data_IF_710402462652
#
_entry.id   IF_710402462652
#
_cell.length_a   1.000
_cell.length_b   1.000
_cell.length_c   1.000
_cell.angle_alpha   90.00
_cell.angle_beta   90.00
_cell.angle_gamma   90.00
#
_symmetry.space_group_name_H-M   'P 1'
#
loop_
_entity.id
_entity.type
_entity.pdbx_description
1 polymer ?
#
# COMPACT_ATOMS: atom_id res chain seq x y z
N UNK A 1 -7.43 -37.50 -4.08
CA UNK A 1 -7.37 -35.87 -3.93
C UNK A 1 -6.16 -35.15 -4.32
N UNK A 2 -6.08 -34.24 -5.31
CA UNK A 2 -4.93 -33.74 -5.75
C UNK A 2 -4.54 -32.72 -4.87
N UNK A 3 -3.30 -32.69 -4.43
CA UNK A 3 -2.48 -31.87 -3.35
C UNK A 3 -2.66 -30.45 -3.70
N UNK A 4 -3.19 -29.79 -3.25
CA UNK A 4 -3.55 -28.19 -2.92
C UNK A 4 -2.05 -27.77 -3.00
N UNK A 5 -1.78 -26.36 -3.96
CA UNK A 5 -0.56 -25.53 -4.13
C UNK A 5 -0.71 -24.55 -3.65
N UNK A 6 -0.23 -23.90 -2.78
CA UNK A 6 0.20 -22.70 -2.22
C UNK A 6 1.47 -21.71 -2.75
N UNK A 7 1.24 -20.60 -3.80
CA UNK A 7 2.30 -20.17 -4.20
C UNK A 7 3.09 -18.75 -3.45
N UNK A 8 3.91 -18.27 -2.72
CA UNK A 8 3.56 -17.21 -1.66
C UNK A 8 5.05 -16.59 -2.58
N UNK A 9 4.36 -15.25 -2.98
CA UNK A 9 6.00 -14.15 -3.26
C UNK A 9 6.11 -13.00 -1.99
N UNK A 10 7.11 -13.51 -1.71
CA UNK A 10 7.57 -12.68 -0.56
C UNK A 10 9.35 -12.17 -0.73
N UNK A 11 8.46 -10.60 -1.78
CA UNK A 11 10.03 -10.01 -1.92
C UNK A 11 10.52 -9.09 -1.05
N UNK A 12 9.79 -8.94 0.36
CA UNK A 12 10.54 -7.33 0.83
C UNK A 12 10.43 -7.98 2.28
N UNK A 13 11.21 -8.98 2.73
CA UNK A 13 11.18 -9.79 4.23
C UNK A 13 11.39 -8.37 5.18
N UNK A 14 12.51 -7.22 5.08
CA UNK A 14 12.91 -6.52 5.56
C UNK A 14 11.86 -4.89 5.40
N UNK A 15 10.77 -5.09 4.59
CA UNK A 15 10.56 -3.47 4.18
C UNK A 15 9.99 -2.95 5.98
N UNK A 16 8.86 -3.38 6.89
CA UNK A 16 8.26 -3.20 7.61
C UNK A 16 8.27 -4.29 8.90
N UNK A 17 8.52 -4.33 9.80
CA UNK A 17 8.04 -5.38 10.89
C UNK A 17 6.42 -5.02 11.09
N UNK A 18 5.39 -5.77 11.22
CA UNK A 18 5.54 -7.29 11.17
C UNK A 18 5.16 -7.98 9.65
N UNK A 19 5.17 -7.43 8.44
CA UNK A 19 5.14 -8.34 7.27
C UNK A 19 5.48 -9.82 7.30
N UNK A 20 6.84 -9.80 7.46
CA UNK A 20 7.31 -11.15 6.92
C UNK A 20 6.81 -12.22 8.16
N UNK A 21 6.48 -11.83 9.39
CA UNK A 21 6.14 -12.43 10.58
C UNK A 21 4.47 -13.20 10.41
N UNK A 22 3.36 -12.00 9.99
CA UNK A 22 1.99 -11.90 9.57
C UNK A 22 2.04 -13.48 8.36
N UNK A 23 2.90 -13.03 7.18
CA UNK A 23 3.10 -13.89 5.95
C UNK A 23 3.46 -15.08 6.44
N UNK A 24 4.42 -15.36 7.47
CA UNK A 24 4.97 -16.83 8.14
C UNK A 24 3.63 -17.38 8.85
N UNK A 25 3.17 -16.83 9.87
CA UNK A 25 1.49 -17.19 10.05
C UNK A 25 0.83 -17.90 9.12
N UNK A 26 0.15 -16.98 7.87
CA UNK A 26 -0.96 -17.05 6.71
C UNK A 26 -0.18 -18.35 6.31
N UNK A 27 1.23 -18.63 6.06
CA UNK A 27 1.84 -19.58 5.49
C UNK A 27 1.98 -21.61 5.91
N UNK A 28 2.26 -20.43 7.40
CA UNK A 28 2.08 -22.41 8.43
C UNK A 28 0.18 -22.29 8.75
N UNK A 29 -0.58 -21.65 9.04
CA UNK A 29 -1.78 -22.35 8.24
C UNK A 29 -2.28 -23.07 7.47
N UNK A 30 -1.80 -22.17 5.83
CA UNK A 30 -2.13 -23.08 4.77
C UNK A 30 -1.31 -24.24 4.60
N UNK A 31 -0.10 -24.53 5.25
CA UNK A 31 0.57 -25.81 5.27
C UNK A 31 -0.02 -26.64 6.33
N UNK A 32 -0.69 -26.51 7.66
CA UNK A 32 -1.43 -27.36 8.77
C UNK A 32 -2.74 -27.77 8.14
N UNK A 33 -3.40 -27.14 6.79
CA UNK A 33 -4.35 -27.62 6.06
C UNK A 33 -4.21 -28.39 4.89
N UNK A 34 -2.62 -28.29 4.68
CA UNK A 34 -1.99 -29.43 3.78
C UNK A 34 -1.66 -29.29 2.51
N UNK A 35 -1.47 -28.04 2.34
CA UNK A 35 -0.82 -27.36 1.28
C UNK A 35 0.14 -27.43 0.74
N UNK A 36 0.63 -27.78 -0.47
CA UNK A 36 2.10 -27.55 -0.56
C UNK A 36 2.51 -26.15 -1.26
N UNK A 37 3.70 -25.88 -0.19
CA UNK A 37 3.77 -24.43 -0.41
C UNK A 37 5.45 -24.18 -1.06
N UNK A 38 5.38 -23.32 -1.61
CA UNK A 38 6.51 -22.73 -2.47
C UNK A 38 6.87 -21.42 -2.89
N UNK A 39 7.62 -20.88 -2.15
CA UNK A 39 8.39 -19.83 -1.35
C UNK A 39 8.78 -19.12 -2.92
N UNK A 40 8.75 -17.59 -3.05
CA UNK A 40 9.37 -16.71 -4.06
C UNK A 40 9.77 -15.78 -3.36
N UNK A 41 11.64 -16.18 -3.85
CA UNK A 41 12.22 -15.13 -2.89
C UNK A 41 12.57 -14.00 -3.97
N UNK A 42 13.60 -12.74 -3.63
CA UNK A 42 13.66 -11.79 -4.28
C UNK A 42 14.95 -12.08 -4.50
N UNK A 43 15.77 -12.51 -3.95
CA UNK A 43 17.45 -13.03 -4.17
C UNK A 43 18.43 -11.48 -5.05
N UNK A 44 17.62 -10.28 -4.23
CA UNK A 44 18.88 -8.91 -5.04
C UNK A 44 18.24 -9.03 -6.47
N UNK A 45 17.55 -9.81 -7.22
CA UNK A 45 17.34 -9.25 -8.80
C UNK A 45 16.44 -7.86 -8.98
N UNK A 46 15.70 -7.78 -8.25
CA UNK A 46 14.77 -6.30 -8.47
C UNK A 46 16.02 -5.50 -8.50
N UNK A 47 16.30 -4.50 -9.33
CA UNK A 47 16.77 -3.67 -9.95
C UNK A 47 16.35 -2.34 -8.74
N UNK A 48 15.17 -2.17 -8.16
CA UNK A 48 14.75 -1.50 -6.85
C UNK A 48 13.42 -1.82 -6.32
N UNK A 49 13.26 -2.12 -5.15
CA UNK A 49 12.09 -2.32 -4.41
C UNK A 49 11.66 -1.20 -2.81
N UNK A 50 10.70 -1.69 -2.60
CA UNK A 50 9.93 -0.21 -1.55
C UNK A 50 10.88 -0.18 0.12
N UNK A 51 11.75 -1.72 -0.07
CA UNK A 51 12.66 -1.61 0.78
C UNK A 51 14.17 -0.84 1.07
N UNK A 52 14.12 -1.08 -0.72
CA UNK A 52 15.90 -0.61 -0.83
C UNK A 52 15.97 0.09 -2.55
N UNK A 53 15.38 1.29 -2.57
CA UNK A 53 15.08 2.29 -3.42
C UNK A 53 16.66 2.16 -4.12
N UNK A 54 17.91 2.38 -3.58
CA UNK A 54 18.71 2.79 -4.08
C UNK A 54 19.89 0.99 -4.30
N UNK A 55 18.88 -0.10 -4.32
CA UNK A 55 19.48 -1.45 -4.59
C UNK A 55 21.13 -1.24 -3.41
N UNK A 56 21.48 -1.16 -2.17
CA UNK A 56 22.40 -1.19 -2.23
C UNK A 56 22.51 -2.68 -1.60
N UNK A 57 23.80 -3.57 -1.61
CA UNK A 57 24.19 -5.03 -1.38
C UNK A 57 23.60 -5.16 -0.21
N UNK A 58 23.79 -4.51 1.01
CA UNK A 58 24.29 -4.51 2.39
C UNK A 58 22.87 -4.85 2.65
N UNK A 59 21.70 -3.78 1.87
CA UNK A 59 20.55 -4.20 2.45
C UNK A 59 19.69 -5.32 1.72
N UNK A 60 19.96 -5.74 0.85
CA UNK A 60 19.29 -6.73 -0.18
C UNK A 60 19.53 -8.05 0.93
N UNK A 61 21.44 -8.12 1.24
CA UNK A 61 22.35 -9.10 2.13
C UNK A 61 21.18 -9.07 3.56
N UNK A 62 21.17 -8.59 3.90
CA UNK A 62 19.66 -8.61 4.97
C UNK A 62 18.94 -8.61 4.85
N UNK A 63 18.00 -8.47 3.92
CA UNK A 63 17.01 -9.20 3.53
C UNK A 63 16.76 -10.26 3.16
N UNK A 64 17.83 -11.13 2.36
CA UNK A 64 17.78 -12.16 2.51
C UNK A 64 17.72 -12.96 3.73
N UNK A 65 18.73 -12.86 4.50
CA UNK A 65 19.27 -13.54 5.84
C UNK A 65 17.92 -13.58 6.61
N UNK A 66 17.11 -12.51 7.03
CA UNK A 66 16.01 -12.19 7.33
C UNK A 66 15.31 -13.19 6.66
N UNK A 67 14.54 -13.31 5.59
CA UNK A 67 13.83 -14.51 4.75
C UNK A 67 14.07 -15.54 4.84
N UNK A 68 15.47 -16.01 5.32
CA UNK A 68 16.11 -17.49 5.45
C UNK A 68 15.82 -17.76 6.88
N UNK A 69 16.19 -16.73 7.88
CA UNK A 69 15.74 -17.12 9.72
C UNK A 69 14.37 -17.31 9.63
N UNK A 70 13.39 -16.58 9.13
CA UNK A 70 11.73 -16.62 9.13
C UNK A 70 11.55 -17.77 8.53
N UNK A 71 11.89 -18.06 7.63
CA UNK A 71 11.43 -19.81 6.66
C UNK A 71 11.79 -20.70 7.45
N UNK A 72 12.87 -20.53 8.29
CA UNK A 72 13.43 -21.43 9.45
C UNK A 72 12.88 -22.06 10.33
N UNK A 73 11.37 -20.98 10.68
CA UNK A 73 10.25 -21.09 11.68
C UNK A 73 9.28 -21.86 11.20
N UNK A 74 9.23 -21.89 10.16
CA UNK A 74 8.06 -22.66 9.63
C UNK A 74 7.84 -24.55 9.59
N UNK A 75 6.73 -24.84 10.57
CA UNK A 75 6.91 -26.37 10.86
C UNK A 75 6.38 -27.13 9.68
N UNK A 76 6.50 -28.70 9.84
CA UNK A 76 5.73 -29.79 8.91
C UNK A 76 6.74 -29.71 7.40
N UNK A 77 6.09 -30.51 6.38
CA UNK A 77 6.55 -30.88 5.24
C UNK A 77 7.20 -29.82 4.41
N UNK A 78 8.00 -30.07 3.62
CA UNK A 78 8.77 -29.44 2.57
C UNK A 78 8.18 -28.50 2.20
N UNK A 79 8.87 -26.98 2.48
CA UNK A 79 8.34 -25.64 1.74
C UNK A 79 9.43 -25.59 0.70
N UNK A 80 9.54 -25.76 -0.23
CA UNK A 80 10.00 -25.33 -1.37
C UNK A 80 10.36 -23.17 -1.04
N UNK A 81 11.99 -23.11 -1.41
CA UNK A 81 12.27 -21.96 -1.35
C UNK A 81 13.05 -21.63 -2.74
N UNK A 82 12.19 -21.06 -3.44
CA UNK A 82 12.65 -21.01 -4.94
C UNK A 82 13.04 -19.32 -5.45
N UNK A 83 14.09 -19.29 -6.53
CA UNK A 83 13.99 -17.39 -6.61
C UNK A 83 13.06 -17.08 -7.18
N UNK A 84 12.58 -16.06 -7.21
CA UNK A 84 11.43 -15.28 -8.32
C UNK A 84 11.93 -14.99 -9.61
N UNK A 85 13.06 -14.98 -9.90
CA UNK A 85 13.31 -14.70 -10.51
C UNK A 85 13.42 -15.74 -11.81
N UNK A 86 12.18 -15.65 -12.93
CA UNK A 86 12.11 -16.69 -14.28
C UNK A 86 11.15 -16.05 -15.17
N UNK A 87 12.53 -15.26 -15.50
CA UNK A 87 12.01 -15.17 -17.41
C UNK A 87 12.33 -15.47 -18.37
N UNK A 88 12.45 -15.47 -19.58
CA UNK A 88 12.76 -16.32 -20.82
C UNK A 88 13.82 -15.23 -21.23
N UNK A 89 14.79 -15.71 -22.57
CA UNK A 89 15.46 -14.19 -22.95
C UNK A 89 14.86 -13.20 -24.30
N UNK A 90 13.36 -14.12 -24.65
CA UNK A 90 12.62 -12.98 -24.92
C UNK A 90 12.23 -11.87 -24.10
N UNK A 91 11.62 -12.47 -23.04
CA UNK A 91 10.77 -11.64 -21.90
C UNK A 91 12.03 -10.53 -21.73
N UNK A 92 13.15 -11.14 -21.51
CA UNK A 92 13.96 -10.06 -20.83
C UNK A 92 14.35 -9.42 -21.87
N UNK A 93 14.66 -9.17 -23.18
CA UNK A 93 14.55 -8.35 -24.02
C UNK A 93 12.98 -7.21 -24.33
N UNK A 94 11.84 -7.61 -23.44
CA UNK A 94 10.51 -7.21 -23.52
C UNK A 94 10.73 -6.20 -22.65
N UNK A 95 11.25 -6.87 -21.26
CA UNK A 95 11.30 -5.84 -20.39
C UNK A 95 12.54 -4.88 -19.93
N UNK A 96 13.89 -4.89 -21.10
CA UNK A 96 14.36 -4.21 -21.34
C UNK A 96 13.95 -2.52 -22.51
N UNK A 97 12.68 -3.42 -22.79
CA UNK A 97 12.10 -2.72 -24.39
C UNK A 97 11.46 -1.26 -23.35
N UNK A 98 10.46 -2.36 -22.06
CA UNK A 98 9.36 -1.52 -21.64
C UNK A 98 10.24 -0.52 -20.37
N UNK A 99 11.24 -0.84 -20.07
CA UNK A 99 12.10 0.29 -19.10
C UNK A 99 12.78 1.18 -19.34
N UNK A 100 12.87 1.01 -21.25
CA UNK A 100 13.22 2.26 -22.04
C UNK A 100 11.90 3.26 -22.29
N UNK A 101 10.96 2.89 -22.09
CA UNK A 101 9.49 3.64 -22.29
C UNK A 101 9.78 5.06 -21.95
N UNK A 102 9.94 6.10 -22.49
CA UNK A 102 9.91 7.75 -22.29
C UNK A 102 8.79 7.67 -21.48
N UNK A 103 8.83 8.15 -20.32
CA UNK A 103 7.26 8.69 -19.56
C UNK A 103 7.37 10.24 -19.21
N UNK A 104 7.15 11.20 -19.59
CA UNK A 104 7.23 12.85 -19.53
C UNK A 104 6.23 13.11 -18.02
N UNK A 105 4.88 12.70 -18.48
CA UNK A 105 3.71 12.78 -17.13
C UNK A 105 2.93 11.92 -16.30
N UNK A 106 2.53 11.90 -15.07
CA UNK A 106 1.64 11.36 -13.96
C UNK A 106 0.80 10.51 -15.40
N UNK A 107 0.23 11.16 -15.86
CA UNK A 107 -1.07 10.17 -16.92
C UNK A 107 -0.44 9.04 -17.76
N UNK A 108 0.72 9.90 -18.55
CA UNK A 108 1.91 8.91 -19.24
C UNK A 108 2.11 7.91 -18.45
N UNK A 109 2.52 7.63 -17.26
CA UNK A 109 2.83 6.73 -16.67
C UNK A 109 1.60 6.04 -16.09
N UNK A 110 0.45 5.99 -15.37
CA UNK A 110 -0.53 5.50 -14.81
C UNK A 110 -0.82 4.94 -15.83
N UNK A 111 -0.92 5.07 -17.41
CA UNK A 111 -1.79 4.67 -18.46
C UNK A 111 -0.71 3.41 -18.82
N UNK A 112 0.17 3.24 -18.30
CA UNK A 112 1.57 2.38 -18.72
C UNK A 112 1.28 1.26 -18.09
N UNK A 113 0.61 0.53 -19.11
CA UNK A 113 -0.06 -1.70 -19.09
C UNK A 113 1.17 -2.05 -19.71
N UNK A 114 1.30 -3.39 -19.10
CA UNK A 114 2.19 -4.52 -19.92
C UNK A 114 0.64 -5.92 -20.07
N UNK A 115 0.43 -6.33 -21.48
CA UNK A 115 -0.27 -7.53 -21.12
C UNK A 115 -1.45 -7.80 -20.17
N UNK A 116 -2.22 -6.44 -19.89
CA UNK A 116 -3.50 -5.79 -19.55
C UNK A 116 -2.76 -5.96 -17.89
N UNK A 117 -1.81 -5.72 -17.51
CA UNK A 117 -1.63 -5.30 -15.97
C UNK A 117 -1.45 -4.63 -15.83
N UNK A 118 -1.67 -3.45 -15.21
CA UNK A 118 -1.60 -1.82 -15.26
C UNK A 118 -0.33 -1.33 -14.12
N UNK A 119 1.05 -1.46 -14.43
CA UNK A 119 2.01 -1.45 -14.49
C UNK A 119 2.61 0.23 -13.88
N UNK A 120 1.96 0.52 -14.88
CA UNK A 120 2.21 2.08 -14.70
C UNK A 120 1.81 2.77 -13.31
N UNK A 121 0.21 2.51 -13.39
CA UNK A 121 -0.40 2.36 -11.09
C UNK A 121 0.70 1.99 -10.81
N UNK A 122 1.39 0.50 -10.71
CA UNK A 122 2.44 -0.02 -9.74
C UNK A 122 3.73 1.16 -9.32
N UNK A 123 4.38 1.60 -10.30
CA UNK A 123 5.55 2.38 -10.35
C UNK A 123 5.09 3.67 -9.86
N UNK A 124 3.87 4.08 -10.18
CA UNK A 124 3.44 5.66 -9.84
C UNK A 124 3.02 5.67 -8.29
N UNK A 125 2.62 4.35 -7.71
CA UNK A 125 2.22 4.40 -6.02
C UNK A 125 4.06 4.30 -5.51
N UNK A 126 4.81 3.25 -6.07
CA UNK A 126 5.94 3.72 -5.61
C UNK A 126 6.88 4.58 -5.76
N UNK A 127 6.88 5.91 -6.54
CA UNK A 127 7.78 6.79 -6.90
C UNK A 127 6.76 7.90 -5.92
N UNK A 128 5.40 7.99 -6.30
CA UNK A 128 4.98 8.80 -4.75
C UNK A 128 4.97 8.66 -3.59
N UNK A 129 5.22 7.24 -3.07
CA UNK A 129 5.25 7.39 -1.47
C UNK A 129 6.81 6.91 -1.44
N UNK A 130 7.78 6.71 -2.14
CA UNK A 130 9.25 7.02 -2.24
C UNK A 130 9.81 8.65 -2.09
N UNK A 131 9.07 9.37 -2.63
CA UNK A 131 9.64 10.92 -2.82
C UNK A 131 8.68 12.07 -1.44
N UNK A 132 7.45 11.27 -1.13
CA UNK A 132 6.34 11.71 -0.23
C UNK A 132 6.19 13.03 -1.43
N UNK A 133 5.71 13.30 -2.55
CA UNK A 133 5.32 13.75 -3.39
C UNK A 133 3.93 13.09 -3.84
N UNK A 134 2.71 13.78 -4.37
CA UNK A 134 1.53 13.62 -5.19
C UNK A 134 1.86 13.97 -6.59
N UNK A 135 2.47 15.06 -6.85
CA UNK A 135 2.60 15.17 -8.37
C UNK A 135 4.30 15.25 -8.36
N UNK A 136 4.84 14.48 -8.56
CA UNK A 136 6.33 14.22 -8.88
C UNK A 136 7.10 14.83 -10.09
N UNK A 137 7.68 15.68 -10.55
CA UNK A 137 8.39 15.47 -12.07
C UNK A 137 8.84 14.06 -12.22
N UNK A 138 8.29 13.88 -13.56
CA UNK A 138 8.32 12.70 -14.10
C UNK A 138 10.27 13.15 -14.63
N UNK A 139 10.36 14.07 -15.10
CA UNK A 139 11.48 14.10 -15.75
C UNK A 139 12.70 13.99 -15.03
N UNK A 140 12.70 14.92 -13.34
CA UNK A 140 13.64 14.92 -12.71
C UNK A 140 13.86 13.66 -12.31
N UNK A 141 12.54 12.63 -12.14
CA UNK A 141 13.20 11.47 -11.31
C UNK A 141 13.34 10.29 -12.37
N UNK A 142 13.57 10.66 -14.08
CA UNK A 142 13.28 9.55 -15.04
C UNK A 142 14.45 8.85 -14.56
N UNK A 143 15.18 8.12 -13.81
CA UNK A 143 16.09 7.22 -13.53
C UNK A 143 15.31 6.07 -13.00
N UNK A 144 14.94 6.83 -11.84
CA UNK A 144 14.47 5.82 -10.75
C UNK A 144 12.79 5.63 -10.96
N UNK A 145 12.19 6.20 -12.00
CA UNK A 145 10.73 5.70 -12.65
C UNK A 145 11.42 3.92 -13.70
N UNK A 146 12.50 4.39 -14.35
CA UNK A 146 12.92 3.22 -15.41
C UNK A 146 13.25 2.14 -14.95
N UNK A 147 13.94 2.48 -13.32
CA UNK A 147 14.22 1.29 -12.76
C UNK A 147 13.41 0.45 -11.93
N UNK A 148 11.85 1.41 -11.55
CA UNK A 148 11.37 0.82 -11.14
C UNK A 148 10.06 0.33 -11.92
N UNK A 149 9.89 0.44 -13.26
CA UNK A 149 9.03 -0.11 -14.49
C UNK A 149 10.02 -1.47 -14.42
N UNK A 150 11.31 -1.31 -15.06
CA UNK A 150 12.18 -3.02 -15.09
C UNK A 150 11.66 -3.81 -13.83
N UNK A 151 11.43 -3.40 -12.43
CA UNK A 151 11.04 -3.87 -11.84
C UNK A 151 10.12 -4.44 -11.65
N UNK A 152 8.99 -3.60 -12.21
CA UNK A 152 7.50 -4.24 -12.02
C UNK A 152 7.56 -5.18 -13.44
N UNK A 153 8.00 -4.98 -14.41
CA UNK A 153 7.88 -5.86 -15.55
C UNK A 153 8.54 -7.12 -15.24
N UNK A 154 9.66 -6.96 -14.88
CA UNK A 154 10.36 -8.25 -14.02
C UNK A 154 9.36 -9.33 -13.35
N UNK A 155 8.37 -8.63 -12.47
CA UNK A 155 7.88 -9.51 -11.40
C UNK A 155 6.81 -9.87 -12.10
N UNK A 156 6.05 -8.99 -13.12
CA UNK A 156 4.87 -9.55 -14.22
C UNK A 156 5.21 -10.82 -15.05
N UNK A 157 6.41 -11.05 -15.49
CA UNK A 157 6.79 -12.06 -16.20
C UNK A 157 7.07 -13.09 -15.66
N UNK A 158 8.16 -12.87 -14.47
CA UNK A 158 8.35 -13.64 -13.57
C UNK A 158 7.39 -15.00 -13.22
N UNK A 159 6.17 -13.92 -11.98
CA UNK A 159 4.86 -15.07 -11.87
C UNK A 159 3.83 -15.50 -12.71
N UNK A 160 4.05 -14.67 -13.56
CA UNK A 160 3.21 -15.42 -14.93
C UNK A 160 3.96 -16.62 -14.94
N UNK A 161 5.30 -16.79 -15.41
CA UNK A 161 6.15 -17.67 -15.22
C UNK A 161 5.96 -19.11 -14.57
N UNK A 162 6.13 -18.35 -13.16
CA UNK A 162 5.36 -19.37 -12.44
C UNK A 162 4.42 -20.26 -12.38
N UNK A 163 3.28 -19.18 -12.11
CA UNK A 163 1.92 -19.42 -12.27
C UNK A 163 1.49 -20.81 -13.57
N UNK A 164 2.49 -20.65 -14.56
CA UNK A 164 2.12 -21.47 -15.68
C UNK A 164 3.07 -23.20 -15.62
N UNK A 165 4.10 -22.95 -14.44
CA UNK A 165 4.50 -23.98 -14.35
C UNK A 165 4.70 -25.10 -12.91
N UNK A 166 4.02 -23.79 -12.18
CA UNK A 166 3.79 -24.75 -10.53
C UNK A 166 2.20 -24.75 -10.32
N UNK A 167 1.52 -24.23 -11.52
CA UNK A 167 0.00 -24.76 -11.44
C UNK A 167 -0.49 -24.39 -10.16
N UNK A 168 -0.41 -23.14 -9.48
CA UNK A 168 -0.78 -23.16 -7.79
C UNK A 168 -2.46 -23.15 -8.05
N UNK A 169 -3.19 -23.30 -6.51
CA UNK A 169 -4.18 -22.85 -6.28
C UNK A 169 -4.85 -21.54 -5.80
N UNK A 170 -3.55 -21.20 -5.25
CA UNK A 170 -3.58 -19.96 -4.15
C UNK A 170 -2.51 -19.42 -4.81
N UNK A 171 -2.10 -17.94 -4.65
CA UNK A 171 -0.85 -17.13 -5.05
C UNK A 171 -1.53 -16.30 -3.75
N UNK A 172 -0.55 -16.03 -2.65
CA UNK A 172 0.06 -15.13 -1.71
C UNK A 172 0.51 -14.12 -1.61
N UNK A 173 0.19 -12.85 -1.19
CA UNK A 173 1.30 -11.40 -1.34
C UNK A 173 0.75 -10.48 -0.37
N UNK A 174 1.76 -9.75 -0.04
CA UNK A 174 1.67 -8.68 0.52
C UNK A 174 0.77 -7.45 -0.30
N UNK A 175 0.27 -7.03 0.52
CA UNK A 175 0.01 -5.03 -0.25
C UNK A 175 -1.10 -5.25 -1.33
N UNK A 176 -0.11 -5.64 -2.11
CA UNK A 176 -0.62 -5.65 -3.84
C UNK A 176 -0.45 -4.27 -4.75
N UNK A 177 -0.06 -3.36 -3.85
CA UNK A 177 -0.13 -1.75 -4.47
C UNK A 177 1.02 -1.32 -5.03
N UNK A 178 2.33 -1.60 -4.74
CA UNK A 178 3.30 -1.25 -5.17
C UNK A 178 3.85 -1.91 -6.12
N UNK A 179 5.08 -1.13 -7.01
CA UNK A 179 6.07 -2.00 -7.93
C UNK A 179 6.70 -3.39 -7.91
N UNK A 180 6.83 -3.54 -6.71
CA UNK A 180 7.33 -5.09 -6.58
C UNK A 180 6.08 -5.90 -6.20
N UNK A 181 5.24 -5.47 -6.07
CA UNK A 181 3.64 -6.82 -5.24
C UNK A 181 2.32 -6.30 -6.62
N UNK A 182 2.03 -5.32 -6.74
CA UNK A 182 0.78 -5.32 -7.96
C UNK A 182 1.21 -5.82 -8.98
N UNK A 183 1.79 -6.13 -9.45
CA UNK A 183 2.39 -6.63 -11.22
C UNK A 183 1.90 -8.49 -10.59
N UNK A 184 2.30 -8.98 -9.50
CA UNK A 184 1.79 -10.36 -9.12
C UNK A 184 0.19 -10.70 -8.65
N UNK A 185 0.24 -9.66 -8.26
CA UNK A 185 -1.66 -9.62 -8.14
C UNK A 185 -1.82 -9.60 -9.67
N UNK A 186 -1.83 -9.04 -10.60
CA UNK A 186 -2.21 -8.50 -11.47
C UNK A 186 -1.95 -9.76 -12.80
N UNK A 187 -0.53 -10.49 -12.59
CA UNK A 187 -0.47 -12.03 -12.92
C UNK A 187 -1.19 -12.87 -12.69
N UNK A 188 -1.76 -13.31 -10.80
CA UNK A 188 -2.53 -14.27 -10.49
C UNK A 188 -3.98 -13.92 -11.25
N UNK A 189 -4.32 -12.61 -10.81
CA UNK A 189 -5.67 -12.23 -11.90
C UNK A 189 -5.77 -12.73 -12.93
N UNK A 190 -4.98 -12.45 -13.49
CA UNK A 190 -5.46 -12.66 -15.21
C UNK A 190 -5.47 -14.30 -15.64
N UNK A 191 -4.07 -14.95 -15.02
CA UNK A 191 -4.00 -16.36 -14.51
C UNK A 191 -5.55 -16.73 -14.05
N UNK A 192 -6.46 -16.47 -13.72
CA UNK A 192 -7.23 -17.11 -12.95
C UNK A 192 -7.16 -17.78 -12.12
N UNK A 193 -5.90 -17.39 -11.33
CA UNK A 193 -5.44 -17.50 -9.99
C UNK A 193 -6.48 -17.47 -8.56
N UNK A 194 -6.59 -18.19 -7.79
CA UNK A 194 -7.64 -17.38 -7.01
C UNK A 194 -5.89 -16.30 -5.68
N UNK A 195 -6.09 -15.34 -5.74
CA UNK A 195 -5.15 -14.46 -5.27
C UNK A 195 -5.65 -13.69 -3.71
N UNK A 196 -4.76 -14.31 -2.84
CA UNK A 196 -5.26 -13.58 -1.50
C UNK A 196 -3.51 -12.84 -0.99
N UNK A 197 -4.45 -11.53 -0.61
CA UNK A 197 -3.72 -9.90 -0.51
C UNK A 197 -3.76 -9.85 1.04
N UNK A 198 -2.37 -9.98 1.63
CA UNK A 198 -2.57 -9.76 2.98
C UNK A 198 -2.39 -8.05 3.64
N UNK A 199 -2.76 -7.43 4.65
CA UNK A 199 -2.49 -6.37 4.94
C UNK A 199 -2.13 -6.16 6.77
N UNK A 200 -1.13 -5.74 6.93
CA UNK A 200 -1.13 -4.89 8.65
C UNK A 200 -2.19 -4.50 8.83
N UNK A 201 -2.65 -5.37 9.68
CA UNK A 201 -4.01 -4.55 10.74
C UNK A 201 -3.44 -3.09 11.70
N UNK A 202 -4.75 -2.67 12.23
CA UNK A 202 -4.85 -1.63 12.82
C UNK A 202 -4.17 -1.82 14.26
N UNK A 203 -4.17 -3.21 14.41
CA UNK A 203 -2.78 -3.76 16.13
C UNK A 203 -2.47 -4.96 15.80
N UNK A 204 -1.01 -4.89 16.66
CA UNK A 204 -0.03 -5.81 16.24
C UNK A 204 -0.06 -7.46 16.31
N UNK A 205 -1.30 -7.72 16.68
CA UNK A 205 -2.13 -9.00 16.45
C UNK A 205 -2.81 -9.21 16.07
N UNK A 206 -3.14 -8.44 14.42
CA UNK A 206 -4.34 -8.33 13.88
C UNK A 206 -3.90 -8.22 12.28
N UNK A 207 -4.24 -8.73 11.32
CA UNK A 207 -4.14 -8.31 9.50
C UNK A 207 -5.50 -8.79 8.72
N UNK A 208 -5.37 -7.97 7.88
CA UNK A 208 -6.97 -8.09 7.29
C UNK A 208 -6.23 -9.03 5.83
N UNK A 209 -7.38 -9.76 5.35
CA UNK A 209 -6.83 -10.97 4.04
C UNK A 209 -8.21 -10.20 3.19
N UNK A 210 -7.56 -9.50 1.75
CA UNK A 210 -8.81 -9.84 0.66
C UNK A 210 -8.62 -10.77 -0.22
N UNK A 211 -9.59 -11.21 -0.84
CA UNK A 211 -9.42 -12.24 -1.72
C UNK A 211 -9.76 -11.73 -3.61
N UNK A 212 -8.63 -11.78 -4.39
CA UNK A 212 -9.16 -11.44 -5.67
C UNK A 212 -8.98 -9.75 -5.61
N UNK A 213 -8.34 -9.29 -4.70
CA UNK A 213 -8.58 -7.55 -4.61
C UNK A 213 -6.84 -7.42 -3.70
N UNK A 214 -7.81 -6.20 -3.62
CA UNK A 214 -5.99 -5.79 -2.49
C UNK A 214 -6.62 -4.60 -1.80
N UNK A 215 -5.93 -4.49 -0.49
CA UNK A 215 -6.48 -3.95 0.69
C UNK A 215 -6.94 -2.25 0.69
N UNK A 216 -6.74 -2.07 -0.33
CA UNK A 216 -6.88 -0.61 -0.60
C UNK A 216 -7.96 -0.19 -1.58
N UNK A 217 -8.60 -1.53 -1.67
CA UNK A 217 -9.79 -0.94 -2.44
C UNK A 217 -10.97 -1.16 -1.89
N UNK A 218 -11.49 0.40 -1.80
CA UNK A 218 -12.61 0.32 -0.86
C UNK A 218 -14.05 -0.20 -1.18
N UNK A 219 -14.20 -0.28 -2.91
CA UNK A 219 -15.54 -1.47 -2.51
C UNK A 219 -15.50 -2.32 -1.68
N UNK A 220 -14.62 -3.67 -2.23
CA UNK A 220 -14.29 -4.86 -1.70
C UNK A 220 -13.99 -4.69 -0.28
N UNK A 221 -13.55 -3.48 0.68
CA UNK A 221 -13.67 -3.52 1.98
C UNK A 221 -14.81 -2.93 2.59
N UNK A 222 -15.50 -2.32 2.10
CA UNK A 222 -17.15 -2.14 2.41
C UNK A 222 -17.70 -3.64 2.45
N UNK A 223 -17.59 -4.30 1.51
CA UNK A 223 -17.77 -5.55 1.32
C UNK A 223 -18.02 -6.11 2.50
N UNK A 224 -16.21 -6.21 2.86
CA UNK A 224 -15.93 -7.09 4.02
C UNK A 224 -16.45 -6.95 4.90
N UNK A 225 -16.61 -5.63 5.22
CA UNK A 225 -17.07 -5.09 6.59
C UNK A 225 -18.58 -5.30 7.03
N UNK A 226 -19.31 -5.01 5.67
CA UNK A 226 -20.52 -5.00 5.72
C UNK A 226 -21.22 -6.63 6.32
N UNK A 227 -20.54 -7.40 5.43
CA UNK A 227 -20.31 -9.19 5.60
C UNK A 227 -20.09 -9.14 6.94
N UNK A 228 -18.75 -8.57 7.37
CA UNK A 228 -18.27 -9.20 8.98
C UNK A 228 -19.75 -8.49 10.71
N UNK A 229 -19.97 -7.42 9.56
CA UNK A 229 -20.77 -6.73 10.18
C UNK A 229 -22.98 -7.58 10.82
N UNK A 230 -22.84 -8.14 9.57
CA UNK A 230 -24.21 -8.99 9.13
C UNK A 230 -24.09 -10.17 10.14
N UNK A 231 -22.65 -10.69 9.94
CA UNK A 231 -22.25 -12.06 10.54
C UNK A 231 -22.18 -12.30 11.82
N UNK A 232 -21.78 -11.05 12.27
CA UNK A 232 -21.25 -10.73 14.13
C UNK A 232 -22.94 -11.27 14.99
N UNK A 233 -22.71 -11.97 15.82
CA UNK A 233 -23.76 -12.49 16.61
C UNK A 233 -24.22 -11.54 17.70
N UNK A 234 -23.17 -10.27 18.03
CA UNK A 234 -23.65 -9.47 18.51
C UNK A 234 -24.83 -8.19 18.72
N UNK A 235 -25.64 -8.28 19.67
CA UNK A 235 -26.67 -6.86 19.27
C UNK A 235 -26.36 -6.12 19.17
N UNK A 236 -27.19 -5.33 17.68
CA UNK A 236 -26.67 -3.54 17.94
C UNK A 236 -26.24 -2.79 18.71
N UNK A 237 -26.90 -2.92 19.92
CA UNK A 237 -26.62 -1.99 20.98
C UNK A 237 -25.38 -2.22 21.51
N UNK A 238 -24.21 -3.89 21.43
CA UNK A 238 -22.94 -4.33 21.63
C UNK A 238 -22.25 -3.97 20.74
N UNK A 239 -22.49 -3.78 18.84
CA UNK A 239 -21.81 -3.57 18.01
C UNK A 239 -21.69 -1.79 18.17
N UNK A 240 -22.84 -1.01 18.47
CA UNK A 240 -22.83 0.14 18.77
C UNK A 240 -21.35 0.63 19.85
N UNK A 241 -21.81 -0.39 21.13
CA UNK A 241 -20.58 -0.21 22.18
C UNK A 241 -19.07 -0.42 21.87
N UNK A 242 -19.05 -1.63 20.96
CA UNK A 242 -17.89 -1.73 20.43
C UNK A 242 -16.92 -0.39 19.27
N UNK A 243 -17.76 -0.06 18.55
CA UNK A 243 -17.69 0.75 17.72
C UNK A 243 -17.00 2.24 18.36
N UNK A 244 -17.79 2.76 19.34
CA UNK A 244 -17.73 3.73 20.24
C UNK A 244 -16.78 3.43 21.22
N UNK A 245 -16.23 2.24 21.62
CA UNK A 245 -15.25 2.37 22.49
C UNK A 245 -13.81 2.72 21.81
N UNK A 246 -13.94 2.64 20.04
CA UNK A 246 -12.89 2.88 19.78
C UNK A 246 -12.36 4.60 19.67
N UNK A 247 -13.88 5.13 19.23
CA UNK A 247 -13.72 6.75 19.48
C UNK A 247 -12.90 7.35 21.09
N UNK A 248 -13.73 6.41 22.25
CA UNK A 248 -13.57 7.03 23.25
C UNK A 248 -12.27 6.81 23.92
N UNK A 249 -11.31 5.41 23.62
CA UNK A 249 -10.39 5.32 23.78
C UNK A 249 -9.76 6.57 22.94
N UNK A 250 -9.65 7.17 21.78
CA UNK A 250 -9.05 8.26 21.31
C UNK A 250 -8.79 9.66 21.35
N UNK A 251 -10.05 10.17 22.02
CA UNK A 251 -10.70 10.95 22.86
C UNK A 251 -9.32 11.43 24.43
N UNK A 252 -9.43 9.91 24.91
CA UNK A 252 -9.07 9.41 26.23
C UNK A 252 -7.36 9.54 25.81
N UNK A 253 -6.67 9.58 24.19
CA UNK A 253 -5.37 9.88 24.15
C UNK A 253 -4.94 8.55 24.85
N UNK A 254 -6.05 7.21 24.43
CA UNK A 254 -4.99 6.02 24.80
C UNK A 254 -5.29 5.34 23.19
N UNK A 255 -4.29 5.79 22.62
CA UNK A 255 -3.89 5.00 21.47
C UNK A 255 -3.21 3.49 21.56
N UNK A 256 -3.83 2.31 21.18
CA UNK A 256 -3.16 1.22 21.34
C UNK A 256 -2.53 0.69 20.51
N UNK A 257 -2.85 1.44 19.39
CA UNK A 257 -2.37 0.87 17.75
C UNK A 257 -1.83 1.68 16.90
N UNK A 258 -0.82 2.08 16.23
CA UNK A 258 -0.83 2.61 15.32
C UNK A 258 0.38 4.13 15.40
N UNK A 259 0.86 4.63 14.77
CA UNK A 259 1.06 5.60 15.05
C UNK A 259 0.23 6.87 15.74
N UNK A 260 0.87 7.42 17.11
CA UNK A 260 -0.36 8.63 17.43
C UNK A 260 0.49 9.58 16.86
N UNK A 261 0.13 10.97 16.42
CA UNK A 261 0.64 12.52 16.47
C UNK A 261 0.07 13.56 17.39
N UNK A 262 -0.53 12.75 18.69
CA UNK A 262 -1.77 13.76 19.52
C UNK A 262 -0.54 13.45 21.01
N UNK A 263 0.25 12.85 21.29
CA UNK A 263 0.95 12.77 22.03
C UNK A 263 1.63 14.35 23.08
N UNK A 264 1.62 14.72 22.20
CA UNK A 264 2.16 16.27 22.90
C UNK A 264 1.27 17.45 23.09
N UNK A 265 0.19 16.80 22.40
CA UNK A 265 -1.35 17.85 22.36
C UNK A 265 -1.97 18.07 23.69
N UNK A 266 -2.19 18.83 24.15
CA UNK A 266 -2.77 19.43 25.72
C UNK A 266 -4.89 19.82 25.19
N UNK A 267 -5.51 18.89 25.97
CA UNK A 267 -6.88 18.50 25.61
C UNK A 267 -7.25 20.24 25.96
N UNK A 268 -8.16 20.82 25.26
CA UNK A 268 -8.85 22.16 25.08
C UNK A 268 -8.00 23.77 24.77
N UNK A 269 -6.44 22.86 24.72
CA UNK A 269 -5.45 24.41 23.93
C UNK A 269 -6.24 24.55 23.01
N UNK A 270 -6.51 26.02 23.16
CA UNK A 270 -6.76 26.46 21.55
C UNK A 270 -5.65 27.78 21.38
N UNK A 271 -5.44 27.78 19.93
CA UNK A 271 -4.43 29.26 19.64
C UNK A 271 -5.02 30.55 20.03
N UNK A 272 -4.44 31.24 20.62
CA UNK A 272 -4.48 32.71 21.05
C UNK A 272 -4.77 33.43 19.66
N UNK A 273 -5.17 33.16 18.77
CA UNK A 273 -5.36 34.01 17.87
C UNK A 273 -6.60 33.53 16.90
N UNK A 274 -7.55 32.49 17.72
CA UNK A 274 -8.63 32.29 17.62
C UNK A 274 -9.85 33.19 18.58
N UNK A 275 -10.62 33.86 17.63
CA UNK A 275 -11.88 34.82 18.13
C UNK A 275 -12.66 33.49 18.83
N UNK A 276 -13.07 34.38 20.13
CA UNK A 276 -13.78 34.05 21.19
C UNK A 276 -15.34 33.39 20.45
N UNK A 277 -15.50 34.60 20.13
CA UNK A 277 -17.08 34.60 19.54
C UNK A 277 -17.64 34.05 17.68
N UNK A 278 -16.79 33.66 17.00
CA UNK A 278 -17.20 33.16 16.25
C UNK A 278 -16.49 31.81 15.93
N UNK A 279 -17.89 31.64 15.35
CA UNK A 279 -18.38 30.18 14.10
C UNK A 279 -16.74 29.27 14.16
N UNK A 280 -16.44 28.32 14.55
CA UNK A 280 -14.68 27.99 14.35
C UNK A 280 -15.41 26.49 13.41
N UNK A 281 -14.98 26.55 11.97
CA UNK A 281 -14.91 25.50 11.45
C UNK A 281 -13.53 24.74 11.09
N UNK A 282 -13.07 23.96 11.78
CA UNK A 282 -12.04 22.37 11.43
C UNK A 282 -12.00 22.16 10.35
N UNK A 283 -10.34 22.36 9.17
CA UNK A 283 -10.77 21.71 7.83
C UNK A 283 -9.67 20.66 8.40
N UNK A 284 -9.57 19.47 8.28
CA UNK A 284 -8.73 18.18 8.21
C UNK A 284 -8.69 17.91 6.71
N UNK A 285 -6.97 17.76 6.70
CA UNK A 285 -6.61 17.12 5.42
C UNK A 285 -5.78 15.82 5.52
N UNK A 286 -5.70 15.67 4.75
CA UNK A 286 -4.58 14.38 4.42
C UNK A 286 -3.33 14.35 3.84
N UNK A 287 -2.24 13.87 3.92
CA UNK A 287 -1.11 13.98 2.76
C UNK A 287 -1.98 13.27 1.40
N UNK A 288 -1.68 13.69 0.82
CA UNK A 288 -2.09 13.32 -1.06
C UNK A 288 -1.11 12.16 -1.31
N UNK A 289 -0.13 12.28 -1.26
CA UNK A 289 1.00 11.05 -1.19
C UNK A 289 0.44 9.97 -1.22
N UNK A 290 -0.21 9.63 0.33
CA UNK A 290 -0.76 8.26 0.51
C UNK A 290 -1.84 7.91 -0.52
N UNK A 291 -2.67 8.66 -1.16
CA UNK A 291 -3.89 7.95 -1.92
C UNK A 291 -3.79 8.57 -3.30
N UNK A 292 -3.04 9.21 -4.10
CA UNK A 292 -3.11 10.00 -5.42
C UNK A 292 -3.11 8.91 -6.46
N UNK A 293 -2.09 7.56 -5.67
CA UNK A 293 -1.84 6.16 -6.85
C UNK A 293 -2.45 5.07 -6.50
N UNK A 294 -3.99 5.14 -5.61
CA UNK A 294 -4.77 4.49 -5.24
C UNK A 294 -6.11 4.89 -5.71
N UNK A 295 -6.61 3.16 -6.49
CA UNK A 295 -7.79 3.39 -7.66
C UNK A 295 -8.95 3.41 -6.38
N UNK A 296 -9.79 4.66 -6.91
CA UNK A 296 -10.91 4.65 -6.09
C UNK A 296 -10.81 5.79 -5.57
N UNK A 297 -9.99 6.26 -5.15
CA UNK A 297 -9.54 7.12 -3.62
C UNK A 297 -9.46 8.68 -3.86
N UNK A 298 -9.12 9.08 -5.41
CA UNK A 298 -9.26 10.28 -5.78
C UNK A 298 -10.43 11.20 -5.60
N UNK A 299 -10.54 12.37 -5.30
CA UNK A 299 -11.86 12.81 -4.57
C UNK A 299 -12.62 12.86 -6.11
N UNK A 300 -13.73 12.94 -6.37
CA UNK A 300 -14.45 13.78 -7.63
C UNK A 300 -15.31 14.86 -7.84
N UNK A 301 -14.72 15.68 -6.83
CA UNK A 301 -15.96 16.66 -6.49
C UNK A 301 -14.24 18.00 -6.68
N UNK A 302 -13.23 17.74 -6.24
CA UNK A 302 -11.77 18.65 -6.34
C UNK A 302 -10.65 17.94 -7.05
N UNK A 303 -10.31 18.89 -7.43
CA UNK A 303 -8.90 18.38 -8.21
C UNK A 303 -7.95 18.06 -6.98
N UNK A 304 -8.31 18.40 -6.17
CA UNK A 304 -6.38 18.49 -4.60
C UNK A 304 -7.71 18.99 -4.08
N UNK A 305 -6.96 18.72 -2.67
CA UNK A 305 -7.62 19.09 -1.14
C UNK A 305 -7.42 20.76 -1.29
N UNK A 306 -6.24 21.34 -1.78
CA UNK A 306 -5.54 22.53 -1.74
C UNK A 306 -6.96 23.44 -2.29
N UNK A 307 -7.51 23.04 -3.71
CA UNK A 307 -8.24 23.58 -4.45
C UNK A 307 -9.96 23.57 -3.85
N UNK A 308 -10.37 22.45 -2.81
CA UNK A 308 -11.52 22.62 -2.42
C UNK A 308 -11.48 23.49 -0.95
N UNK A 309 -10.19 23.75 -0.84
CA UNK A 309 -9.77 24.39 0.35
C UNK A 309 -10.09 26.25 -0.27
N UNK A 310 -9.23 26.33 -1.19
CA UNK A 310 -9.68 27.63 -1.70
C UNK A 310 -10.92 28.03 -2.15
N UNK A 311 -11.63 26.74 -2.47
CA UNK A 311 -13.19 26.84 -3.06
C UNK A 311 -13.83 27.35 -1.91
N UNK A 312 -13.63 26.72 -1.04
CA UNK A 312 -14.13 26.67 0.62
C UNK A 312 -14.18 28.13 1.46
N UNK A 313 -13.13 28.64 0.96
CA UNK A 313 -12.59 30.06 1.69
C UNK A 313 -13.20 31.34 1.05
N UNK A 314 -13.42 31.17 -0.21
CA UNK A 314 -13.56 32.03 -1.70
C UNK A 314 -15.27 32.41 -1.59
N UNK A 315 -16.02 30.61 -1.31
CA UNK A 315 -17.51 30.96 -0.68
C UNK A 315 -17.80 31.49 0.43
N UNK A 316 -17.13 31.52 1.15
CA UNK A 316 -17.21 32.62 2.52
C UNK A 316 -16.82 33.65 2.70
N UNK A 317 -15.81 34.02 1.98
CA UNK A 317 -15.08 35.69 1.82
C UNK A 317 -16.56 36.83 2.03
N UNK A 318 -15.91 37.46 2.92
CA UNK A 318 -16.45 38.67 3.86
C UNK A 318 -17.88 38.63 4.62
N UNK A 319 -17.63 37.37 5.31
CA UNK A 319 -18.96 36.60 6.19
C UNK A 319 -18.27 36.58 7.46
N UNK A 320 -18.60 37.86 8.17
CA UNK A 320 -18.27 38.14 9.37
C UNK A 320 -18.90 36.89 10.41
N UNK A 321 -17.99 36.60 11.62
CA UNK A 321 -18.54 35.40 12.50
C UNK A 321 -18.21 34.59 12.56
N UNK A 322 -17.23 34.00 10.84
CA UNK A 322 -16.97 32.70 10.87
C UNK A 322 -15.30 32.56 10.81
N UNK A 323 -14.42 31.86 11.29
CA UNK A 323 -13.00 31.34 11.49
C UNK A 323 -12.56 30.15 10.98
N UNK A 324 -11.73 29.86 9.99
CA UNK A 324 -11.42 28.33 9.33
C UNK A 324 -10.43 28.05 10.23
N UNK A 325 -10.26 27.08 11.19
CA UNK A 325 -8.81 26.64 11.14
C UNK A 325 -8.11 25.45 10.03
N UNK A 326 -7.33 25.41 9.46
CA UNK A 326 -6.73 24.26 8.90
C UNK A 326 -5.65 23.54 9.53
N UNK A 327 -5.99 22.20 9.89
CA UNK A 327 -5.18 21.51 10.44
C UNK A 327 -4.63 20.48 9.42
N UNK A 328 -3.38 20.79 9.40
CA UNK A 328 -2.24 20.05 7.86
C UNK A 328 -1.83 18.93 9.06
N UNK A 329 -1.99 17.67 7.99
CA UNK A 329 -1.63 16.12 8.54
C UNK A 329 -0.10 16.46 8.91
N UNK A 330 0.18 15.70 10.33
CA UNK A 330 1.68 15.36 10.16
C UNK A 330 2.26 15.34 9.57
N UNK A 331 2.24 14.21 8.83
CA UNK A 331 3.19 13.80 7.62
C UNK A 331 3.63 14.55 6.80
N UNK A 332 2.75 15.54 6.54
CA UNK A 332 3.48 16.92 5.57
C UNK A 332 4.93 17.99 6.63
N UNK A 333 5.15 17.62 7.71
CA UNK A 333 6.05 18.11 8.36
C UNK A 333 7.16 18.61 7.54
N UNK A 334 7.72 19.59 7.24
CA UNK A 334 9.31 19.68 7.18
C UNK A 334 9.17 18.91 5.27
N UNK A 335 8.11 18.54 4.78
CA UNK A 335 8.44 18.07 3.45
C UNK A 335 8.19 19.62 2.70
N UNK A 336 9.06 20.00 1.60
CA UNK A 336 8.50 20.37 0.76
C UNK A 336 8.48 19.90 -0.86
N UNK A 337 7.09 19.50 -1.19
CA UNK A 337 6.93 19.07 -1.81
C UNK A 337 5.06 19.85 -2.97
N UNK A 338 4.62 19.31 -4.12
CA UNK A 338 3.45 19.99 -4.27
C UNK A 338 2.52 20.26 -3.33
N UNK A 339 1.93 19.32 -2.71
CA UNK A 339 0.83 19.86 -1.51
C UNK A 339 1.49 20.44 -0.72
N UNK A 340 2.29 20.58 -0.28
CA UNK A 340 2.43 21.80 1.03
C UNK A 340 2.90 22.77 0.17
N UNK A 341 3.47 23.08 -1.08
CA UNK A 341 3.63 24.66 -1.93
C UNK A 341 2.23 25.25 -1.96
N UNK A 342 1.23 24.44 -2.46
CA UNK A 342 -0.10 24.76 -2.36
C UNK A 342 -0.83 25.36 -1.49
N UNK A 343 -0.42 23.84 -0.06
CA UNK A 343 -1.29 24.67 1.59
C UNK A 343 -0.37 26.21 1.75
N UNK A 344 0.90 26.40 1.55
CA UNK A 344 1.52 27.42 1.79
C UNK A 344 0.99 29.07 0.64
N UNK A 345 0.23 28.81 -0.63
CA UNK A 345 -0.12 29.60 -0.99
C UNK A 345 -1.86 30.36 -0.98
N UNK A 346 -2.29 29.28 0.02
CA UNK A 346 -3.64 29.46 0.50
C UNK A 346 -3.78 30.81 1.80
#
# INVERSE_FOLDING_TARGET
>A
MTQKRLLVYSPLAIWQPPILETQLEIVQDYADQGYQVTMLTCHAHLPTCEANPDHHWSVCTLCRSRAKAGFGWLRGRSFDVVDFLNVTSVQQERVDAIARTRVETIAELRALEVDGSDIGMAVLSTIVSSLRDPSPDMNTHRAAVAKTIRSAALVHFSILNHIDRLCPDVLLLFNGRVASLRPALRAGQASGVKTVVYEVGGAPDRYLMTMDTYPHDLEALKDVFNKIYDEALESPEEKARIAGSWYTARIANRVTHGSSFTEAQEVGRIPETLETNALRVGIFISSEDEFVAVDGWNPDVYVSQSEGIRQLLDAFAGRDGIQFVLRVHPNLTGLDNAQTRELAAI
#
